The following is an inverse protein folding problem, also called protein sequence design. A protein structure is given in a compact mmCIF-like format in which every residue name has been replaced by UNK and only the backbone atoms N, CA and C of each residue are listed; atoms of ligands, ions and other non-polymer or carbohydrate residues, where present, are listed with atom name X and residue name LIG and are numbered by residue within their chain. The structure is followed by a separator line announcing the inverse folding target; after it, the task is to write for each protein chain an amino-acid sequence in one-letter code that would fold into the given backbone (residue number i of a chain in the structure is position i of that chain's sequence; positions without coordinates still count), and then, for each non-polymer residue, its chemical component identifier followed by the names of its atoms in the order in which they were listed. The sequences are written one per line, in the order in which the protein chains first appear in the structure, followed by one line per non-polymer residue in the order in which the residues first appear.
data_IF_798373389581
#
_entry.id   IF_798373389581
#
_cell.length_a   1.000
_cell.length_b   1.000
_cell.length_c   1.000
_cell.angle_alpha   90.00
_cell.angle_beta   90.00
_cell.angle_gamma   90.00
#
_symmetry.space_group_name_H-M   'P 1'
#
loop_
_entity.id
_entity.type
_entity.pdbx_description
1 polymer ?
#
# COMPACT_ATOMS: atom_id res chain seq x y z
N UNK A 1 -58.08 -41.09 -55.04
CA UNK A 1 -57.21 -41.47 -54.36
C UNK A 1 -56.38 -40.69 -53.79
N UNK A 2 -56.38 -39.61 -53.10
CA UNK A 2 -55.79 -38.31 -52.46
C UNK A 2 -54.34 -39.01 -51.23
N UNK A 3 -53.29 -38.85 -51.86
CA UNK A 3 -52.37 -39.40 -50.91
C UNK A 3 -52.03 -37.97 -49.77
N UNK A 4 -51.89 -38.32 -48.92
CA UNK A 4 -52.06 -37.57 -47.73
C UNK A 4 -50.37 -37.25 -47.00
N UNK A 5 -49.62 -36.52 -47.48
CA UNK A 5 -48.07 -36.48 -46.82
C UNK A 5 -48.13 -35.38 -45.49
N UNK A 6 -47.83 -36.26 -44.61
CA UNK A 6 -47.63 -36.01 -43.52
C UNK A 6 -46.04 -35.49 -43.43
N UNK A 7 -46.33 -34.24 -43.24
CA UNK A 7 -44.64 -33.38 -42.82
C UNK A 7 -44.51 -33.19 -41.81
N UNK A 8 -43.56 -34.29 -40.95
CA UNK A 8 -43.02 -34.18 -39.46
C UNK A 8 -41.82 -32.69 -39.46
N UNK A 9 -42.17 -32.05 -38.76
CA UNK A 9 -41.41 -30.90 -38.55
C UNK A 9 -41.22 -31.26 -37.47
N UNK A 10 -39.69 -31.68 -37.48
CA UNK A 10 -38.53 -31.66 -35.84
C UNK A 10 -38.17 -30.36 -36.01
N UNK A 11 -38.56 -30.34 -34.53
CA UNK A 11 -38.29 -29.29 -33.82
C UNK A 11 -37.14 -29.31 -32.92
N UNK A 12 -36.00 -28.82 -33.56
CA UNK A 12 -34.48 -28.87 -32.98
C UNK A 12 -34.25 -27.44 -32.20
N UNK A 13 -34.81 -28.33 -30.84
CA UNK A 13 -34.40 -27.46 -29.66
C UNK A 13 -32.82 -27.26 -29.29
N UNK A 14 -32.39 -26.03 -30.24
CA UNK A 14 -31.03 -25.40 -29.72
C UNK A 14 -30.84 -25.36 -27.97
N UNK A 15 -30.03 -26.23 -27.05
CA UNK A 15 -29.67 -25.59 -26.01
C UNK A 15 -29.13 -24.89 -25.78
N UNK A 16 -29.13 -24.05 -25.26
CA UNK A 16 -28.12 -22.62 -25.16
C UNK A 16 -27.94 -22.57 -24.25
N UNK A 17 -27.75 -23.43 -23.30
CA UNK A 17 -26.77 -23.30 -22.44
C UNK A 17 -25.07 -22.64 -22.75
N UNK A 18 -24.91 -21.22 -22.12
CA UNK A 18 -23.76 -20.70 -21.79
C UNK A 18 -22.57 -21.81 -21.19
N UNK A 19 -21.68 -22.18 -22.11
CA UNK A 19 -20.59 -22.68 -21.90
C UNK A 19 -20.08 -22.51 -20.22
N UNK A 20 -19.44 -23.82 -19.52
CA UNK A 20 -18.90 -23.57 -18.08
C UNK A 20 -17.69 -22.56 -17.96
N UNK A 21 -17.60 -21.49 -17.76
CA UNK A 21 -16.47 -20.53 -17.87
C UNK A 21 -15.56 -21.64 -17.24
N UNK A 22 -14.33 -21.49 -18.06
CA UNK A 22 -12.58 -22.22 -17.42
C UNK A 22 -12.83 -21.65 -16.71
N UNK A 23 -12.84 -22.13 -14.90
CA UNK A 23 -12.04 -21.34 -13.43
C UNK A 23 -10.70 -21.09 -14.07
N UNK A 24 -10.09 -19.87 -14.31
CA UNK A 24 -8.48 -20.13 -14.69
C UNK A 24 -8.36 -20.81 -13.53
N UNK A 25 -7.35 -22.31 -13.37
CA UNK A 25 -6.45 -22.50 -12.34
C UNK A 25 -5.48 -21.11 -12.23
N UNK A 26 -5.59 -21.25 -11.09
CA UNK A 26 -4.18 -19.99 -10.46
C UNK A 26 -3.41 -20.70 -10.10
N UNK A 27 -2.23 -20.86 -10.93
CA UNK A 27 -1.11 -21.62 -10.84
C UNK A 27 -0.55 -20.86 -9.64
N UNK A 28 -0.41 -21.59 -8.49
CA UNK A 28 -0.09 -21.20 -7.27
C UNK A 28 1.12 -21.94 -6.97
N UNK A 29 2.15 -22.03 -7.80
CA UNK A 29 3.27 -23.22 -7.73
C UNK A 29 4.45 -22.50 -8.16
N UNK A 30 5.03 -21.26 -6.87
CA UNK A 30 6.21 -20.74 -7.75
C UNK A 30 6.66 -19.58 -7.15
N UNK A 31 5.54 -18.48 -6.77
CA UNK A 31 5.53 -17.22 -6.31
C UNK A 31 6.20 -17.48 -4.67
N UNK A 32 7.46 -17.18 -4.41
CA UNK A 32 7.73 -16.78 -3.45
C UNK A 32 7.45 -15.12 -3.71
N UNK A 33 5.96 -14.41 -3.52
CA UNK A 33 5.80 -13.48 -3.93
C UNK A 33 4.90 -12.87 -2.42
N UNK A 34 6.04 -11.79 -2.08
CA UNK A 34 5.64 -11.21 -1.17
C UNK A 34 3.94 -11.28 -1.02
N UNK A 35 3.16 -11.78 -0.12
CA UNK A 35 1.63 -11.80 0.27
C UNK A 35 1.51 -10.44 0.66
N UNK A 36 1.01 -8.88 -0.25
CA UNK A 36 0.74 -7.74 0.10
C UNK A 36 -0.28 -8.04 0.91
N UNK A 37 -0.84 -7.72 1.70
CA UNK A 37 -1.83 -7.64 2.80
C UNK A 37 -2.19 -6.01 2.16
N UNK A 38 -4.26 -5.76 1.96
CA UNK A 38 -4.38 -4.80 1.73
C UNK A 38 -5.41 -4.43 2.76
N UNK A 39 -5.52 -3.38 3.45
CA UNK A 39 -6.19 -2.99 4.52
C UNK A 39 -6.86 -1.06 4.04
N UNK A 40 -7.76 -0.78 4.35
CA UNK A 40 -8.16 0.50 4.09
C UNK A 40 -7.99 1.01 5.44
N UNK A 41 -7.73 2.51 5.04
CA UNK A 41 -7.25 3.36 5.25
C UNK A 41 -7.89 4.72 5.23
N UNK A 42 -8.13 5.67 6.14
CA UNK A 42 -9.09 6.80 6.07
C UNK A 42 -7.87 7.98 6.09
N UNK A 43 -7.49 8.71 4.96
CA UNK A 43 -6.87 9.81 5.15
C UNK A 43 -7.63 11.16 4.51
N UNK A 44 -7.12 12.09 5.26
CA UNK A 44 -7.72 13.70 5.02
C UNK A 44 -9.58 13.12 4.55
N UNK A 45 -10.20 12.12 5.27
CA UNK A 45 -11.48 11.84 5.40
C UNK A 45 -11.98 10.95 4.01
N UNK A 46 -11.00 11.05 3.20
CA UNK A 46 -11.37 9.63 2.53
C UNK A 46 -10.77 8.29 2.35
N UNK A 47 -11.76 7.35 2.15
CA UNK A 47 -11.25 5.89 2.50
C UNK A 47 -10.30 5.30 1.30
N UNK A 48 -9.24 5.21 1.71
CA UNK A 48 -8.57 4.32 0.37
C UNK A 48 -7.72 3.03 0.62
N UNK A 49 -7.84 2.42 -0.08
CA UNK A 49 -7.50 0.96 0.22
C UNK A 49 -6.03 1.05 -0.23
N UNK A 50 -4.90 0.39 0.91
CA UNK A 50 -3.31 0.22 0.67
C UNK A 50 -2.76 -1.10 1.09
N UNK A 51 -2.07 -1.33 -0.32
CA UNK A 51 -1.69 -2.73 -0.21
C UNK A 51 0.26 -2.62 0.17
N UNK A 52 0.56 -3.24 1.50
CA UNK A 52 1.86 -3.56 2.03
C UNK A 52 2.10 -4.51 2.60
N UNK A 53 3.67 -4.88 2.53
CA UNK A 53 4.10 -6.07 3.00
C UNK A 53 3.37 -6.24 4.40
N UNK A 54 3.11 -7.60 5.52
CA UNK A 54 2.87 -7.66 6.46
C UNK A 54 3.78 -6.81 7.66
N UNK A 55 5.10 -7.03 7.44
CA UNK A 55 6.14 -6.36 7.81
C UNK A 55 5.61 -4.93 8.16
N UNK A 56 5.54 -4.33 7.07
CA UNK A 56 5.29 -2.69 6.92
C UNK A 56 4.18 -2.35 7.77
N UNK A 57 3.28 -3.34 7.80
CA UNK A 57 1.80 -3.19 8.89
C UNK A 57 1.91 -3.22 9.89
N UNK A 58 3.37 -4.16 10.44
CA UNK A 58 3.27 -4.01 11.70
C UNK A 58 4.61 -3.20 11.71
N UNK A 59 5.53 -2.17 11.26
CA UNK A 59 5.57 -1.15 11.68
C UNK A 59 5.32 -0.41 11.58
N UNK A 60 3.87 0.12 10.78
CA UNK A 60 3.71 1.41 10.97
C UNK A 60 2.77 1.12 12.18
N UNK A 61 2.70 -0.21 12.79
CA UNK A 61 1.76 -0.05 14.52
C UNK A 61 2.45 0.19 15.31
N UNK A 62 4.10 -0.13 15.08
CA UNK A 62 4.75 -0.26 15.87
C UNK A 62 4.62 1.61 16.15
N UNK A 63 5.31 2.15 15.02
CA UNK A 63 5.48 3.66 15.23
C UNK A 63 4.34 3.95 15.83
N UNK A 64 2.91 3.85 15.06
CA UNK A 64 1.42 4.27 15.83
C UNK A 64 1.55 4.58 17.37
N UNK A 65 2.27 3.16 18.30
CA UNK A 65 2.25 3.03 19.33
C UNK A 65 3.11 4.05 20.02
N UNK A 66 4.30 4.13 19.38
CA UNK A 66 5.46 5.27 19.85
C UNK A 66 5.22 6.49 20.11
N UNK A 67 4.11 7.00 18.59
CA UNK A 67 3.72 8.13 18.49
C UNK A 67 2.98 8.53 19.33
N UNK A 68 1.71 7.55 19.82
CA UNK A 68 0.58 7.81 20.32
C UNK A 68 -0.79 8.66 19.31
N UNK A 69 -0.27 7.87 18.21
CA UNK A 69 -0.81 8.26 16.85
C UNK A 69 -1.71 6.67 16.36
N UNK A 70 -2.58 6.95 15.39
CA UNK A 70 -3.47 5.94 14.76
C UNK A 70 -2.87 5.91 12.96
N UNK A 71 -2.93 4.62 12.72
CA UNK A 71 -2.44 4.39 11.43
C UNK A 71 -2.70 5.50 10.88
N UNK A 72 -4.14 5.70 10.43
CA UNK A 72 -5.16 6.70 9.68
C UNK A 72 -4.34 8.44 10.09
N UNK A 73 -4.47 8.41 11.09
CA UNK A 73 -2.98 10.10 11.28
C UNK A 73 -1.57 10.17 10.95
N UNK A 74 -1.17 8.91 11.41
CA UNK A 74 0.03 8.65 10.20
C UNK A 74 0.15 8.74 8.91
N UNK A 75 -0.73 8.12 8.06
CA UNK A 75 -0.83 8.41 6.75
C UNK A 75 -1.33 9.85 6.06
N UNK A 76 -2.60 10.24 6.85
CA UNK A 76 -2.57 11.36 6.77
C UNK A 76 -1.28 12.37 6.95
N UNK A 77 -0.33 12.42 7.67
CA UNK A 77 0.78 13.05 7.92
C UNK A 77 1.56 12.88 7.16
N UNK A 78 1.77 11.88 6.47
CA UNK A 78 2.85 11.09 5.20
C UNK A 78 2.32 12.03 3.86
N UNK A 79 0.60 11.86 4.31
CA UNK A 79 0.19 12.48 2.87
C UNK A 79 0.30 13.83 1.99
N UNK A 80 0.49 14.81 3.45
CA UNK A 80 0.31 16.08 3.79
C UNK A 80 1.88 16.54 3.04
N UNK A 81 2.99 15.50 2.83
CA UNK A 81 4.23 15.90 2.83
C UNK A 81 4.68 15.09 1.95
N UNK A 82 3.91 13.93 1.12
CA UNK A 82 3.94 13.51 -0.26
C UNK A 82 3.78 14.61 -1.30
N UNK A 83 4.57 14.53 -2.44
CA UNK A 83 4.15 15.35 -3.63
C UNK A 83 3.55 14.28 -5.03
N UNK A 84 3.78 14.14 -5.92
CA UNK A 84 3.60 13.39 -6.74
C UNK A 84 3.92 11.57 -6.29
N UNK A 85 4.56 11.04 -5.68
CA UNK A 85 4.47 9.68 -5.07
C UNK A 85 3.33 9.16 -4.34
N UNK A 86 2.98 7.94 -5.20
CA UNK A 86 1.96 7.15 -4.23
C UNK A 86 2.18 7.09 -2.80
N UNK A 87 0.78 7.44 -2.23
CA UNK A 87 0.91 7.45 -0.73
C UNK A 87 1.49 5.93 0.05
N UNK A 88 1.51 4.94 -1.00
CA UNK A 88 1.93 3.60 -0.79
C UNK A 88 3.52 3.69 -0.41
N UNK A 89 4.11 4.06 -1.43
CA UNK A 89 6.02 4.54 -1.82
C UNK A 89 5.98 5.41 -0.77
N UNK A 90 5.35 6.51 -0.33
CA UNK A 90 5.49 7.86 0.41
C UNK A 90 5.99 6.96 1.81
N UNK A 91 5.03 5.78 2.40
CA UNK A 91 4.41 5.27 3.79
C UNK A 91 5.90 4.46 3.50
N UNK A 92 5.92 3.86 2.91
CA UNK A 92 7.21 2.82 3.09
C UNK A 92 8.65 3.48 3.28
N UNK A 93 9.05 4.69 2.38
CA UNK A 93 10.41 5.75 2.51
C UNK A 93 10.16 5.84 4.21
N UNK A 94 8.95 6.66 4.67
CA UNK A 94 8.62 7.00 5.65
C UNK A 94 8.81 6.49 7.24
N UNK A 95 8.23 5.14 6.80
CA UNK A 95 8.76 4.14 7.73
C UNK A 95 10.07 3.41 8.05
N UNK A 96 10.93 3.86 6.76
CA UNK A 96 12.60 3.39 7.01
C UNK A 96 13.11 4.78 7.30
N UNK A 97 13.23 6.08 7.06
CA UNK A 97 13.60 7.34 7.45
C UNK A 97 13.16 7.49 9.04
N UNK A 98 11.93 6.79 9.90
CA UNK A 98 11.95 6.53 10.90
C UNK A 98 12.53 5.96 11.82
N UNK A 99 12.63 4.59 11.30
CA UNK A 99 13.44 3.59 11.99
C UNK A 99 14.63 4.15 11.97
N UNK A 100 15.51 4.65 11.20
CA UNK A 100 17.13 4.99 10.74
C UNK A 100 16.88 6.22 11.95
N UNK A 101 16.19 7.21 11.91
CA UNK A 101 16.09 8.06 13.26
C UNK A 101 16.49 7.84 14.43
N UNK A 102 15.40 6.49 14.84
CA UNK A 102 15.51 5.86 16.22
C UNK A 102 16.85 5.56 16.11
N UNK A 103 17.36 4.64 14.93
CA UNK A 103 18.48 3.54 15.35
C UNK A 103 19.53 4.80 15.68
N UNK A 104 19.56 6.29 15.26
CA UNK A 104 20.56 7.13 14.87
C UNK A 104 21.26 7.65 16.41
N UNK A 105 19.54 8.07 16.96
CA UNK A 105 19.74 8.41 18.06
C UNK A 105 19.80 7.17 19.77
N UNK A 106 19.77 6.07 19.42
CA UNK A 106 20.09 4.35 20.35
C UNK A 106 21.87 4.67 20.14
N UNK A 107 22.24 4.75 18.62
CA UNK A 107 23.71 5.05 18.60
C UNK A 107 24.60 5.84 19.43
N UNK A 108 24.31 6.91 19.30
CA UNK A 108 24.44 8.13 19.91
C UNK A 108 24.24 8.34 21.61
N UNK A 109 25.11 7.82 22.60
CA UNK A 109 24.92 7.35 24.04
C UNK A 109 25.05 9.20 24.69
N UNK A 110 25.74 9.80 23.96
CA UNK A 110 25.70 11.98 24.07
C UNK A 110 24.18 12.48 23.85
N UNK A 111 23.78 11.57 22.88
CA UNK A 111 22.69 12.91 22.47
C UNK A 111 21.44 13.12 23.80
N UNK A 112 21.50 11.67 25.02
CA UNK A 112 20.92 11.95 25.67
C UNK A 112 21.59 13.23 26.82
N UNK A 113 22.75 13.61 26.78
CA UNK A 113 23.27 14.61 27.33
C UNK A 113 23.22 15.58 26.76
N UNK A 114 23.09 15.97 26.02
CA UNK A 114 23.19 17.17 24.98
C UNK A 114 21.96 18.23 25.52
N UNK A 115 21.95 19.64 25.77
CA UNK A 115 20.91 20.60 25.88
C UNK A 115 19.43 19.94 25.23
N UNK A 116 18.55 20.26 25.76
CA UNK A 116 17.39 20.22 24.41
C UNK A 116 17.11 20.85 23.10
N UNK A 117 17.81 21.69 23.42
CA UNK A 117 18.23 23.17 22.29
C UNK A 117 19.11 22.48 20.68
N UNK A 118 19.91 21.03 21.79
CA UNK A 118 21.02 20.27 20.47
C UNK A 118 20.18 19.21 20.18
N UNK A 119 19.26 18.75 21.15
CA UNK A 119 18.87 16.89 20.49
C UNK A 119 18.24 17.04 19.28
N UNK A 120 18.65 15.72 18.78
CA UNK A 120 18.23 15.40 17.46
C UNK A 120 17.04 15.64 17.43
N UNK A 121 16.02 15.99 16.18
CA UNK A 121 14.72 16.22 15.91
C UNK A 121 14.10 14.92 16.17
N UNK A 122 12.79 14.95 17.01
CA UNK A 122 12.07 14.06 16.98
C UNK A 122 12.19 13.24 16.10
N UNK A 123 12.14 11.52 16.25
CA UNK A 123 11.52 10.63 15.05
C UNK A 123 10.94 11.11 14.32
N UNK A 124 9.81 11.30 14.33
CA UNK A 124 8.54 11.88 13.77
C UNK A 124 8.70 12.82 12.22
N UNK A 125 9.23 14.27 13.18
CA UNK A 125 9.84 15.18 12.44
C UNK A 125 10.52 14.86 11.58
N UNK A 126 11.67 14.35 12.44
CA UNK A 126 13.07 13.92 11.02
C UNK A 126 12.39 13.21 9.65
N UNK A 127 11.56 12.29 10.10
CA UNK A 127 11.04 11.29 8.93
C UNK A 127 10.13 11.89 8.10
N UNK A 128 9.57 12.52 8.58
CA UNK A 128 8.36 13.74 7.97
C UNK A 128 9.28 14.33 7.01
N UNK A 129 10.75 14.79 7.59
CA UNK A 129 11.31 16.00 6.52
C UNK A 129 12.34 15.38 5.85
N UNK A 130 13.17 13.81 6.02
CA UNK A 130 13.35 13.14 5.30
C UNK A 130 12.54 12.91 4.18
N UNK A 131 10.89 12.06 4.16
CA UNK A 131 10.35 11.70 3.09
C UNK A 131 9.94 13.35 2.09
N UNK A 132 10.14 14.45 2.89
CA UNK A 132 9.70 15.69 1.61
C UNK A 132 11.01 15.76 1.10
N UNK A 133 11.82 15.87 1.20
CA UNK A 133 13.32 15.99 0.64
C UNK A 133 13.56 14.95 -0.35
N UNK A 134 13.50 13.50 0.35
CA UNK A 134 13.54 13.06 -1.05
C UNK A 134 12.80 12.75 -2.03
N UNK A 135 11.48 13.02 -1.86
CA UNK A 135 10.21 13.48 -2.85
C UNK A 135 10.81 14.24 -3.80
N UNK A 136 11.18 15.89 -3.33
CA UNK A 136 12.12 16.91 -4.03
C UNK A 136 12.68 16.59 -4.59
N UNK A 137 14.11 15.67 -4.44
CA UNK A 137 15.16 15.10 -5.36
C UNK A 137 15.04 14.57 -6.00
N UNK A 138 13.66 13.57 -6.31
CA UNK A 138 13.50 12.81 -7.48
C UNK A 138 12.67 13.57 -8.48
N UNK A 139 12.27 14.80 -8.49
CA UNK A 139 11.56 15.76 -8.66
C UNK A 139 12.72 16.86 -9.82
N UNK A 140 13.75 16.63 -9.23
CA UNK A 140 15.06 17.55 -9.87
C UNK A 140 15.98 16.51 -10.70
N UNK A 141 15.58 15.75 -10.79
CA UNK A 141 16.61 14.71 -11.48
C UNK A 141 15.42 13.68 -12.68
N UNK A 142 14.61 14.40 -12.99
CA UNK A 142 13.69 14.02 -14.20
C UNK A 142 13.97 14.89 -15.27
N UNK A 143 14.58 14.53 -16.20
CA UNK A 143 14.61 15.21 -17.38
C UNK A 143 13.42 15.52 -18.15
N UNK A 144 12.93 16.47 -18.59
CA UNK A 144 11.54 16.62 -19.60
C UNK A 144 12.07 15.73 -20.63
#
# INVERSE_FOLDING_TARGET
MVAFIKRSTTLTYQDNRPAPRRRRRSNREGQMGTSLKSHNVVVNGHRTSMRLEPEMWDALRDISLRENLSINQLCTLVNQVRDRSSLTSAVRVFALAYFRSVAAGLDDPINALRPAAVQAPHPLDAALGMTRQQIAAERTQRPV
#
